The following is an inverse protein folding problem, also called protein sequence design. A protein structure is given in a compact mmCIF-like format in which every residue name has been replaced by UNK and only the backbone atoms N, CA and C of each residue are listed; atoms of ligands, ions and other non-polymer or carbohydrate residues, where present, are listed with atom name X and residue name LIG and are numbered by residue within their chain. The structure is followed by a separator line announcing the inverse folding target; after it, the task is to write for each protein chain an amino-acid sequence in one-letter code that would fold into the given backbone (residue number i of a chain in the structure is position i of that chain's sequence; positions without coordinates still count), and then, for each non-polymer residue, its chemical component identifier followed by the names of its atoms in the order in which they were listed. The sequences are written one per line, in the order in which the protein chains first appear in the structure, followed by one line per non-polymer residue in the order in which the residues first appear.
data_IF_289982026157
#
_entry.id   IF_289982026157
#
_cell.length_a   1.000
_cell.length_b   1.000
_cell.length_c   1.000
_cell.angle_alpha   90.00
_cell.angle_beta   90.00
_cell.angle_gamma   90.00
#
_symmetry.space_group_name_H-M   'P 1'
#
loop_
_entity.id
_entity.type
_entity.pdbx_description
1 polymer ?
#
# COMPACT_ATOMS: atom_id res chain seq x y z
N UNK A 1 -22.37 33.91 3.40
CA UNK A 1 -20.96 33.77 4.33
C UNK A 1 -20.04 33.20 3.75
N UNK A 2 -18.95 33.64 2.94
CA UNK A 2 -17.61 32.75 3.05
C UNK A 2 -17.12 32.59 4.82
N UNK A 3 -16.87 31.38 4.78
CA UNK A 3 -16.02 31.32 6.39
C UNK A 3 -14.43 31.38 5.78
N UNK A 4 -14.37 32.15 5.53
CA UNK A 4 -12.68 32.26 5.83
C UNK A 4 -12.01 30.70 6.37
N UNK A 5 -11.21 29.86 5.49
CA UNK A 5 -10.41 29.40 5.12
C UNK A 5 -9.71 29.46 6.69
N UNK A 6 -9.28 28.89 7.82
CA UNK A 6 -8.31 29.43 8.77
C UNK A 6 -6.47 29.41 7.56
N UNK A 7 -5.80 29.75 7.90
CA UNK A 7 -4.78 29.62 7.41
C UNK A 7 -3.97 28.84 7.23
N UNK A 8 -3.12 27.26 6.04
CA UNK A 8 -2.87 26.23 6.15
C UNK A 8 -1.76 26.74 7.13
N UNK A 9 -1.91 25.74 8.25
CA UNK A 9 -1.15 25.61 9.48
C UNK A 9 0.15 24.98 8.90
N UNK A 10 1.07 25.52 9.06
CA UNK A 10 2.77 24.95 9.38
C UNK A 10 3.32 24.15 9.82
N UNK A 11 2.19 23.41 10.62
CA UNK A 11 2.69 22.67 10.97
C UNK A 11 2.26 20.83 10.33
N UNK A 12 3.35 20.24 9.86
CA UNK A 12 3.44 19.15 9.46
C UNK A 12 2.66 18.44 9.64
N UNK A 13 2.05 17.74 10.78
CA UNK A 13 1.48 17.28 11.01
C UNK A 13 -0.28 17.39 10.67
N UNK A 14 -0.69 18.57 9.95
CA UNK A 14 -1.77 18.67 9.38
C UNK A 14 -2.22 17.71 8.19
N UNK A 15 -0.76 17.33 7.66
CA UNK A 15 -0.82 16.54 6.59
C UNK A 15 -0.88 14.97 6.85
N UNK A 16 -2.38 14.25 6.45
CA UNK A 16 -2.21 12.67 6.32
C UNK A 16 -1.48 11.84 5.47
N UNK A 17 -0.78 11.28 5.69
CA UNK A 17 -0.39 10.15 4.99
C UNK A 17 -1.33 9.21 4.01
N UNK A 18 -2.24 8.78 5.08
CA UNK A 18 -2.97 7.84 5.13
C UNK A 18 -4.45 8.31 4.87
N UNK A 19 -4.16 9.97 4.31
CA UNK A 19 -5.84 9.90 3.65
C UNK A 19 -6.61 9.77 2.54
N UNK A 20 -7.74 8.98 2.77
CA UNK A 20 -8.21 8.33 2.02
C UNK A 20 -8.64 6.75 2.29
N UNK A 21 -7.63 6.83 2.35
CA UNK A 21 -7.12 5.02 3.15
C UNK A 21 -7.78 4.37 4.15
N UNK A 22 -7.95 5.22 5.47
CA UNK A 22 -7.76 5.25 6.67
C UNK A 22 -9.66 4.72 7.04
N UNK A 23 -9.88 3.85 7.73
CA UNK A 23 -11.11 3.44 7.93
C UNK A 23 -10.76 2.62 9.34
N UNK A 24 -12.45 2.71 9.56
CA UNK A 24 -12.83 2.02 10.93
C UNK A 24 -13.30 0.77 10.66
N UNK A 25 -12.98 -0.56 11.30
CA UNK A 25 -13.83 -1.98 11.38
C UNK A 25 -15.68 -1.10 11.28
N UNK A 26 -15.88 -0.29 11.84
CA UNK A 26 -17.62 0.23 12.01
C UNK A 26 -17.71 0.65 10.82
N UNK A 27 -16.82 0.59 9.58
CA UNK A 27 -16.93 1.55 8.47
C UNK A 27 -16.73 2.93 8.89
N UNK A 28 -16.60 3.67 9.55
CA UNK A 28 -16.45 5.36 9.81
C UNK A 28 -14.94 5.41 9.26
N UNK A 29 -14.87 6.65 8.62
CA UNK A 29 -13.10 7.57 8.14
C UNK A 29 -12.14 7.28 9.87
N UNK A 30 -11.54 7.20 9.42
CA UNK A 30 -10.20 7.75 10.54
C UNK A 30 -9.29 8.72 9.94
N UNK A 31 -9.45 9.76 11.03
CA UNK A 31 -9.01 11.49 11.09
C UNK A 31 -7.87 11.33 12.22
N UNK A 32 -6.46 11.61 11.86
CA UNK A 32 -5.66 12.72 12.19
C UNK A 32 -6.49 13.55 13.26
N UNK A 33 -6.35 13.74 14.88
CA UNK A 33 -6.99 14.84 15.62
C UNK A 33 -5.78 14.64 16.63
N UNK A 34 -6.20 15.83 17.38
CA UNK A 34 -4.52 16.75 18.19
C UNK A 34 -3.55 17.16 17.77
N UNK A 35 -4.15 17.76 16.46
CA UNK A 35 -2.46 18.19 15.45
C UNK A 35 -2.09 19.50 16.57
N UNK A 36 -2.68 20.00 16.97
CA UNK A 36 -2.19 21.61 17.25
C UNK A 36 -0.92 21.33 18.46
N UNK A 37 -0.35 20.35 18.86
CA UNK A 37 1.05 20.16 19.27
C UNK A 37 1.46 19.26 18.29
N UNK A 38 2.93 19.62 18.36
CA UNK A 38 3.83 19.63 17.96
C UNK A 38 4.49 17.28 17.55
N UNK A 39 4.04 17.08 18.63
CA UNK A 39 4.09 15.48 19.72
C UNK A 39 2.75 15.12 19.89
N UNK A 40 1.46 15.22 19.90
CA UNK A 40 0.45 14.51 20.08
C UNK A 40 -0.78 14.74 19.33
N UNK A 41 -0.84 13.58 18.23
CA UNK A 41 -1.61 13.57 17.45
C UNK A 41 -1.94 11.96 17.58
N UNK A 42 -3.60 11.80 17.48
CA UNK A 42 -3.82 10.35 17.43
C UNK A 42 -4.64 9.95 16.20
N UNK A 43 -4.72 8.72 15.54
CA UNK A 43 -5.61 8.41 14.67
C UNK A 43 -7.17 8.01 14.97
N UNK A 44 -8.07 8.63 15.18
CA UNK A 44 -9.16 8.63 15.54
C UNK A 44 -10.83 8.45 14.50
N UNK A 45 -11.61 7.35 14.86
CA UNK A 45 -12.75 7.26 14.35
C UNK A 45 -13.79 8.18 14.17
N UNK A 46 -14.34 8.65 13.53
CA UNK A 46 -15.27 9.60 13.38
C UNK A 46 -16.63 9.24 14.80
N UNK A 47 -16.84 7.77 14.46
CA UNK A 47 -18.03 7.54 15.35
C UNK A 47 -17.55 7.43 16.93
N UNK A 48 -16.27 7.16 17.49
CA UNK A 48 -15.55 7.21 18.27
C UNK A 48 -15.76 8.68 19.03
N UNK A 49 -15.74 9.60 18.21
CA UNK A 49 -15.96 10.88 18.83
C UNK A 49 -17.44 11.28 19.40
N UNK A 50 -18.10 10.06 18.78
CA UNK A 50 -19.98 10.27 18.99
C UNK A 50 -20.14 9.38 19.94
N UNK A 51 -19.30 8.56 20.88
CA UNK A 51 -19.62 7.40 21.47
C UNK A 51 -20.28 6.09 21.34
N UNK A 52 -20.49 6.05 19.67
CA UNK A 52 -20.76 4.96 18.77
C UNK A 52 -19.62 3.81 18.29
N UNK A 53 -18.65 3.87 18.88
CA UNK A 53 -17.54 3.25 18.52
C UNK A 53 -16.71 2.77 19.63
N UNK A 54 -16.09 1.36 20.10
CA UNK A 54 -14.90 1.43 21.28
C UNK A 54 -13.57 1.22 20.60
N UNK A 55 -13.79 1.21 19.34
CA UNK A 55 -12.15 1.02 19.03
C UNK A 55 -11.32 2.03 19.66
N UNK A 56 -10.42 1.62 20.24
CA UNK A 56 -9.42 3.35 20.64
C UNK A 56 -8.68 3.86 19.76
N UNK A 57 -8.20 5.15 19.68
CA UNK A 57 -7.51 6.04 19.20
C UNK A 57 -5.94 5.20 19.33
N UNK A 58 -5.35 5.69 18.35
CA UNK A 58 -3.73 5.28 17.70
C UNK A 58 -2.98 6.49 17.80
N UNK A 59 -2.25 5.91 18.43
CA UNK A 59 -0.92 7.17 18.23
C UNK A 59 -0.14 7.33 17.44
N UNK A 60 -0.23 8.11 16.24
CA UNK A 60 -0.11 8.63 15.09
C UNK A 60 1.45 8.96 15.27
N UNK A 61 2.21 9.21 15.42
CA UNK A 61 3.43 9.52 15.28
C UNK A 61 4.24 8.40 15.33
N UNK A 62 4.19 7.51 16.48
CA UNK A 62 4.92 5.91 16.77
C UNK A 62 4.16 5.15 15.12
N UNK A 63 2.95 5.38 15.05
CA UNK A 63 2.15 4.39 14.05
C UNK A 63 2.85 4.85 12.51
N UNK A 64 3.02 6.11 12.34
CA UNK A 64 3.49 6.87 11.13
C UNK A 64 4.91 5.95 10.88
N UNK A 65 5.41 5.94 11.48
CA UNK A 65 6.99 5.52 11.63
C UNK A 65 7.10 3.60 11.37
N UNK A 66 6.24 3.59 12.39
CA UNK A 66 6.33 2.01 12.04
C UNK A 66 5.61 1.60 10.65
N UNK A 67 4.72 2.04 10.30
CA UNK A 67 4.28 1.60 8.76
C UNK A 67 5.54 1.96 7.81
N UNK A 68 6.36 2.77 7.86
CA UNK A 68 7.14 3.25 7.03
C UNK A 68 8.16 2.12 7.26
N UNK A 69 8.97 1.97 8.29
CA UNK A 69 9.87 1.04 8.73
C UNK A 69 9.97 -0.35 8.68
N UNK A 70 8.06 -0.81 8.17
CA UNK A 70 8.40 -2.38 8.12
C UNK A 70 7.43 -2.38 6.79
N UNK A 71 7.10 -1.48 6.29
CA UNK A 71 5.82 -1.22 5.10
C UNK A 71 6.49 -2.29 3.76
N UNK A 72 8.23 -1.98 3.63
CA UNK A 72 9.28 -2.84 2.59
C UNK A 72 8.88 -4.13 2.97
N UNK A 73 9.28 -4.62 4.26
CA UNK A 73 8.99 -5.48 4.58
C UNK A 73 7.37 -6.27 4.18
N UNK A 74 6.65 -5.88 4.59
CA UNK A 74 5.11 -6.46 4.00
C UNK A 74 4.65 -6.32 2.26
N UNK A 75 5.82 -5.62 1.87
CA UNK A 75 5.45 -5.70 0.23
C UNK A 75 6.44 -6.36 -0.61
N UNK A 76 7.90 -6.94 0.21
CA UNK A 76 8.95 -8.58 -0.22
C UNK A 76 8.10 -9.23 0.37
N UNK A 77 7.64 -9.89 1.27
CA UNK A 77 6.62 -10.57 1.96
C UNK A 77 5.57 -11.16 1.04
N UNK A 78 5.05 -10.50 0.35
CA UNK A 78 4.07 -10.67 -0.77
C UNK A 78 4.52 -10.37 -2.81
N UNK A 79 5.74 -10.03 -2.54
CA UNK A 79 6.30 -9.60 -3.44
C UNK A 79 7.15 -11.71 -3.97
N UNK A 80 7.52 -12.03 -2.86
CA UNK A 80 8.31 -12.92 -2.85
C UNK A 80 7.83 -14.16 -3.34
N UNK A 81 8.20 -14.06 -4.88
CA UNK A 81 8.38 -15.69 -5.63
C UNK A 81 6.55 -15.60 -6.08
N UNK A 82 5.61 -15.01 -5.92
CA UNK A 82 4.06 -15.43 -6.68
C UNK A 82 4.17 -14.48 -7.67
N UNK A 83 4.61 -13.29 -7.66
CA UNK A 83 4.64 -12.65 -8.90
C UNK A 83 5.27 -13.08 -10.14
N UNK A 84 6.46 -13.38 -9.47
CA UNK A 84 7.59 -13.99 -10.44
C UNK A 84 7.05 -15.62 -11.08
N UNK A 85 6.62 -16.30 -10.45
CA UNK A 85 6.09 -17.75 -10.87
C UNK A 85 5.00 -17.21 -11.68
N UNK A 86 3.94 -16.55 -11.18
CA UNK A 86 2.98 -15.87 -12.48
C UNK A 86 3.61 -15.50 -13.77
N UNK A 87 4.43 -14.61 -13.35
CA UNK A 87 4.99 -13.95 -14.81
C UNK A 87 5.69 -15.19 -15.66
N UNK A 88 6.48 -15.96 -14.87
CA UNK A 88 7.32 -17.04 -15.76
C UNK A 88 6.22 -18.08 -15.98
N UNK A 89 4.89 -18.70 -15.61
CA UNK A 89 3.87 -19.68 -15.81
C UNK A 89 3.46 -19.10 -17.03
N UNK A 90 3.28 -17.45 -17.08
CA UNK A 90 2.68 -17.12 -18.33
C UNK A 90 3.66 -16.81 -19.74
N UNK A 91 4.51 -16.53 -19.25
CA UNK A 91 5.74 -17.09 -20.19
C UNK A 91 6.01 -18.22 -20.94
N UNK A 92 5.86 -19.39 -19.98
CA UNK A 92 5.94 -20.44 -20.69
C UNK A 92 4.20 -21.11 -21.25
N UNK A 93 3.18 -20.21 -20.73
CA UNK A 93 2.20 -20.15 -21.86
C UNK A 93 2.23 -19.46 -23.03
N UNK A 94 3.04 -18.37 -23.37
CA UNK A 94 3.02 -17.68 -24.21
C UNK A 94 4.26 -18.41 -25.30
N UNK A 95 5.39 -19.56 -25.14
CA UNK A 95 6.23 -20.13 -25.66
C UNK A 95 5.13 -21.17 -26.46
N UNK A 96 4.44 -21.84 -25.51
CA UNK A 96 3.69 -23.36 -26.08
C UNK A 96 2.65 -22.40 -27.06
N UNK A 97 1.97 -21.43 -27.05
CA UNK A 97 0.94 -20.60 -27.60
C UNK A 97 1.60 -20.20 -29.55
N UNK A 98 2.87 -19.77 -28.80
CA UNK A 98 3.81 -19.51 -29.90
C UNK A 98 4.54 -20.63 -31.15
N UNK A 99 4.33 -21.62 -30.13
CA UNK A 99 4.76 -23.01 -30.75
C UNK A 99 3.76 -23.53 -31.77
N UNK A 100 2.53 -23.30 -31.42
CA UNK A 100 1.29 -23.88 -31.89
C UNK A 100 0.84 -22.46 -32.65
N UNK A 101 1.34 -21.66 -33.23
CA UNK A 101 1.18 -20.75 -34.21
C UNK A 101 2.26 -20.89 -35.29
N UNK A 102 3.59 -21.31 -35.12
CA UNK A 102 4.04 -22.11 -35.94
C UNK A 102 4.10 -22.90 -36.70
N UNK A 103 3.74 -23.94 -35.84
CA UNK A 103 2.93 -25.32 -36.52
C UNK A 103 1.88 -24.82 -37.43
N UNK A 104 0.56 -24.44 -36.87
CA UNK A 104 -0.63 -23.93 -37.84
C UNK A 104 0.10 -22.87 -38.94
N UNK A 105 1.05 -22.18 -38.99
CA UNK A 105 1.31 -21.86 -40.24
C UNK A 105 2.13 -22.14 -41.06
N UNK A 106 2.83 -23.20 -40.59
CA UNK A 106 3.50 -24.29 -41.58
C UNK A 106 2.41 -24.96 -42.19
N UNK A 107 1.63 -25.47 -41.88
CA UNK A 107 0.11 -26.12 -42.67
C UNK A 107 -0.38 -25.69 -43.36
N UNK A 108 -0.49 -24.09 -43.00
CA UNK A 108 -1.47 -22.94 -43.90
C UNK A 108 -0.67 -23.29 -45.60
N UNK A 109 0.68 -23.54 -45.58
CA UNK A 109 1.91 -23.97 -46.74
C UNK A 109 1.12 -24.79 -47.83
N UNK A 110 1.07 -26.03 -46.97
CA UNK A 110 1.03 -27.60 -47.31
C UNK A 110 -1.23 -27.45 -48.08
N UNK A 111 -1.66 -27.13 -47.33
CA UNK A 111 -2.97 -27.16 -47.27
C UNK A 111 -3.57 -26.34 -48.37
N UNK A 112 -4.89 -26.85 -49.54
CA UNK A 112 -5.56 -25.82 -50.07
C UNK A 112 -6.52 -25.30 -49.76
N UNK A 113 -7.61 -25.62 -48.81
CA UNK A 113 -8.22 -24.98 -47.85
C UNK A 113 -7.60 -24.67 -46.51
N UNK A 114 -7.62 -23.28 -46.05
CA UNK A 114 -6.76 -22.73 -44.74
C UNK A 114 -7.94 -21.88 -44.48
N UNK A 115 -9.11 -21.85 -44.47
CA UNK A 115 -10.84 -20.77 -44.25
C UNK A 115 -10.16 -21.06 -42.31
N UNK A 116 -10.58 -22.35 -41.92
CA UNK A 116 -10.14 -22.71 -40.94
C UNK A 116 -9.13 -22.30 -39.58
N UNK A 117 -7.91 -22.93 -40.60
CA UNK A 117 -6.73 -22.56 -39.84
C UNK A 117 -6.32 -21.01 -39.55
N UNK A 118 -6.88 -20.34 -40.73
CA UNK A 118 -6.43 -18.80 -40.39
C UNK A 118 -7.58 -18.24 -39.06
N UNK A 119 -8.62 -19.17 -39.26
CA UNK A 119 -9.08 -18.20 -38.29
C UNK A 119 -8.54 -18.83 -36.53
N UNK A 120 -8.25 -20.23 -36.34
CA UNK A 120 -7.34 -20.36 -35.18
C UNK A 120 -5.92 -19.36 -35.54
N UNK A 121 -5.54 -19.20 -36.35
CA UNK A 121 -4.26 -18.44 -36.41
C UNK A 121 -4.33 -17.29 -35.40
N UNK A 122 -5.51 -16.49 -35.99
CA UNK A 122 -5.86 -15.45 -35.78
C UNK A 122 -5.83 -15.34 -33.99
N UNK A 123 -7.14 -16.64 -33.78
CA UNK A 123 -7.23 -16.71 -32.26
C UNK A 123 -6.15 -17.25 -31.55
N UNK A 124 -5.44 -17.52 -31.71
CA UNK A 124 -4.39 -18.05 -30.90
C UNK A 124 -3.22 -16.76 -30.82
N UNK A 125 -3.29 -15.38 -32.24
CA UNK A 125 -2.39 -14.56 -31.77
C UNK A 125 -2.84 -13.29 -30.96
N UNK A 126 -4.48 -13.13 -30.91
CA UNK A 126 -5.00 -12.71 -30.10
C UNK A 126 -4.86 -13.05 -28.86
N UNK A 127 -4.77 -14.49 -28.56
CA UNK A 127 -4.43 -15.07 -26.91
C UNK A 127 -3.12 -14.87 -26.35
N UNK A 128 -2.00 -14.62 -27.74
CA UNK A 128 -0.69 -14.43 -27.25
C UNK A 128 -0.52 -12.81 -27.12
N UNK A 129 -1.20 -11.75 -27.76
CA UNK A 129 -1.18 -10.25 -27.20
C UNK A 129 -1.65 -10.26 -25.71
N UNK A 130 -2.91 -10.72 -25.34
CA UNK A 130 -3.14 -10.59 -23.91
C UNK A 130 -2.53 -11.79 -22.90
N UNK A 131 -1.81 -12.41 -23.29
CA UNK A 131 -0.94 -12.72 -22.25
C UNK A 131 0.26 -11.96 -22.22
N UNK A 132 0.72 -11.64 -23.37
CA UNK A 132 2.02 -10.76 -22.93
C UNK A 132 1.78 -8.96 -22.79
N UNK A 133 0.38 -8.74 -22.65
CA UNK A 133 -0.04 -7.20 -22.46
C UNK A 133 -0.55 -7.48 -20.53
N UNK A 134 -0.67 -8.74 -20.17
CA UNK A 134 -1.03 -9.29 -18.70
C UNK A 134 0.66 -9.41 -17.84
N UNK A 135 1.77 -9.92 -18.65
CA UNK A 135 2.90 -9.84 -18.49
C UNK A 135 3.56 -8.74 -18.19
N UNK A 136 3.58 -7.35 -19.10
CA UNK A 136 3.93 -6.15 -18.65
C UNK A 136 3.42 -5.45 -18.13
N UNK A 137 2.10 -6.01 -17.72
CA UNK A 137 1.52 -5.07 -16.29
C UNK A 137 1.69 -5.55 -15.44
N UNK A 138 2.52 -6.99 -14.54
CA UNK A 138 2.86 -7.15 -13.97
C UNK A 138 3.90 -7.14 -13.68
N UNK A 139 4.87 -7.16 -14.96
CA UNK A 139 6.27 -6.33 -14.77
C UNK A 139 6.50 -5.09 -14.26
N UNK A 140 5.53 -4.53 -15.24
CA UNK A 140 5.57 -2.54 -14.38
C UNK A 140 4.88 -2.49 -12.80
N UNK A 141 4.32 -3.48 -12.35
CA UNK A 141 3.79 -3.31 -11.65
C UNK A 141 5.48 -3.74 -10.41
N UNK A 142 5.91 -4.54 -10.55
CA UNK A 142 6.95 -4.62 -9.96
C UNK A 142 8.11 -4.05 -10.08
N UNK A 143 8.03 -3.39 -11.28
CA UNK A 143 9.81 -2.29 -11.33
C UNK A 143 9.07 -0.99 -10.66
N UNK A 144 8.41 -0.60 -10.13
CA UNK A 144 7.48 0.74 -9.63
C UNK A 144 8.40 0.47 -8.09
N UNK A 145 7.92 -0.92 -8.17
CA UNK A 145 8.12 -1.16 -6.33
C UNK A 145 9.74 -0.79 -5.88
N UNK A 146 10.64 -1.39 -7.14
CA UNK A 146 12.08 -1.39 -6.57
C UNK A 146 12.41 0.08 -6.80
N UNK A 147 11.91 0.62 -7.07
CA UNK A 147 12.91 2.54 -7.40
C UNK A 147 12.09 3.34 -6.72
N UNK A 148 10.60 2.85 -5.88
CA UNK A 148 10.48 4.28 -5.07
C UNK A 148 10.14 4.39 -3.61
N UNK A 149 10.19 2.50 -3.48
CA UNK A 149 10.22 2.34 -1.58
C UNK A 149 11.01 2.14 -0.94
N UNK A 150 12.50 1.71 -1.31
CA UNK A 150 13.61 2.54 -0.33
C UNK A 150 13.53 3.95 -0.71
N UNK A 151 13.13 4.82 -1.01
CA UNK A 151 12.80 6.13 -0.55
C UNK A 151 12.21 6.54 0.79
N UNK A 152 11.22 5.66 0.94
CA UNK A 152 10.35 5.76 2.14
C UNK A 152 11.20 5.63 3.43
N UNK A 153 12.45 5.15 3.68
CA UNK A 153 13.12 5.33 4.81
C UNK A 153 13.73 6.47 4.86
N UNK A 154 13.87 6.93 4.01
CA UNK A 154 14.68 8.85 4.24
C UNK A 154 13.83 9.85 4.24
N UNK A 155 12.79 9.46 3.99
CA UNK A 155 11.59 10.73 3.65
C UNK A 155 11.53 11.19 5.63
N UNK A 156 11.87 12.16 5.26
CA UNK A 156 11.74 13.54 6.52
C UNK A 156 10.41 13.83 7.07
N UNK A 157 9.63 12.95 7.96
CA UNK A 157 8.38 13.29 8.18
C UNK A 157 8.04 14.14 9.13
N UNK A 158 8.97 14.86 9.43
CA UNK A 158 9.00 16.27 10.37
C UNK A 158 8.43 17.51 9.25
N UNK A 159 8.63 17.28 8.11
CA UNK A 159 8.63 18.33 6.66
C UNK A 159 6.73 18.16 6.27
N UNK A 160 6.15 19.08 5.77
CA UNK A 160 5.32 19.24 4.68
C UNK A 160 5.64 18.48 3.52
N UNK A 161 6.99 18.69 2.88
CA UNK A 161 7.13 18.06 1.56
C UNK A 161 7.41 16.27 1.57
N UNK A 162 8.17 16.11 2.61
CA UNK A 162 8.45 14.73 2.72
C UNK A 162 6.81 14.00 3.45
N UNK A 163 5.79 14.64 4.58
CA UNK A 163 5.01 13.72 4.40
C UNK A 163 3.52 13.96 3.39
N UNK A 164 3.69 14.76 2.38
CA UNK A 164 3.26 14.76 0.85
C UNK A 164 3.71 13.41 -0.42
N UNK A 165 4.97 13.74 0.15
CA UNK A 165 5.92 12.55 -0.79
C UNK A 165 5.22 11.02 -0.43
N UNK A 166 5.45 10.51 0.95
CA UNK A 166 5.10 9.38 1.40
C UNK A 166 3.78 9.15 1.47
N UNK A 167 3.03 10.12 1.26
CA UNK A 167 1.45 9.95 1.41
C UNK A 167 1.15 9.69 -0.21
N UNK A 168 1.95 10.13 -1.44
CA UNK A 168 1.62 9.69 -2.64
C UNK A 168 2.16 8.54 -3.07
N UNK A 169 3.25 7.76 -2.25
CA UNK A 169 4.21 6.71 -2.50
C UNK A 169 3.19 5.60 -1.61
N UNK A 170 2.47 5.81 -0.60
CA UNK A 170 1.36 5.06 0.24
C UNK A 170 0.00 4.67 -0.68
N UNK A 171 0.05 6.00 -0.99
CA UNK A 171 -1.31 5.25 -1.95
C UNK A 171 -1.24 4.74 -3.42
N UNK A 172 -0.16 4.88 -4.34
CA UNK A 172 0.04 3.76 -5.37
C UNK A 172 0.26 2.45 -4.84
N UNK A 173 0.73 1.96 -3.41
CA UNK A 173 0.55 0.43 -2.40
C UNK A 173 -0.37 -0.07 -1.73
N UNK A 174 -1.10 0.96 -1.16
CA UNK A 174 -2.01 0.61 -0.64
C UNK A 174 -3.55 0.77 -1.19
N UNK A 175 -4.17 -0.01 -0.74
CA UNK A 175 -5.88 -0.14 -1.42
C UNK A 175 -6.46 0.24 -0.07
N UNK A 176 -6.26 0.08 1.36
CA UNK A 176 -6.64 0.60 2.07
C UNK A 176 -6.19 0.51 3.54
N UNK A 177 -6.66 0.59 4.82
CA UNK A 177 -6.42 0.41 5.95
C UNK A 177 -7.83 0.32 7.16
N UNK A 178 -7.70 -0.74 8.15
CA UNK A 178 -8.73 -0.81 8.69
C UNK A 178 -8.37 -0.92 10.12
N UNK A 179 -8.76 -0.01 10.69
CA UNK A 179 -8.54 0.57 12.27
C UNK A 179 -9.31 -0.77 13.19
N UNK A 180 -8.70 -1.96 13.84
CA UNK A 180 -9.46 -2.40 14.36
C UNK A 180 -9.51 -1.99 16.00
N UNK A 181 -9.96 -3.09 17.44
CA UNK A 181 -9.60 -2.68 18.46
C UNK A 181 -8.71 -3.16 18.72
N UNK A 182 -7.90 -4.37 18.46
CA UNK A 182 -6.52 -4.70 19.09
C UNK A 182 -5.36 -4.79 17.50
N UNK A 183 -5.89 -4.46 16.62
CA UNK A 183 -5.42 -4.68 15.37
C UNK A 183 -5.23 -3.67 13.98
N UNK A 184 -4.70 -3.32 13.28
CA UNK A 184 -4.62 -2.42 11.90
C UNK A 184 -4.57 -3.92 10.70
N UNK A 185 -5.27 -3.54 10.36
CA UNK A 185 -5.62 -4.68 8.68
C UNK A 185 -5.05 -3.64 7.65
N UNK A 186 -3.86 -3.67 6.73
CA UNK A 186 -3.55 -3.36 5.49
C UNK A 186 -3.72 -4.05 4.64
N UNK A 187 -4.35 -3.64 3.59
CA UNK A 187 -4.73 -4.04 2.44
C UNK A 187 -3.94 -3.99 1.19
N UNK A 188 -3.00 -4.39 0.16
CA UNK A 188 -2.51 -3.56 -0.80
C UNK A 188 -3.00 -3.96 -1.88
N UNK A 189 -2.53 -2.93 -2.97
CA UNK A 189 -3.43 -2.92 -4.12
C UNK A 189 -3.41 -4.57 -4.88
N UNK A 190 -3.16 -5.38 -4.82
CA UNK A 190 -3.18 -6.43 -5.31
C UNK A 190 -4.40 -7.43 -4.77
N UNK A 191 -5.08 -6.90 -3.21
CA UNK A 191 -6.15 -7.44 -2.55
C UNK A 191 -5.09 -8.01 -1.56
N UNK A 192 -3.94 -8.28 -1.22
CA UNK A 192 -3.45 -9.24 0.02
C UNK A 192 -3.39 -8.26 1.18
N UNK A 193 -3.92 -8.86 2.58
CA UNK A 193 -4.47 -8.55 3.59
C UNK A 193 -3.28 -9.02 4.79
N UNK A 194 -2.70 -7.91 5.27
CA UNK A 194 -1.70 -8.38 6.39
C UNK A 194 -1.91 -7.34 7.73
N UNK A 195 -2.46 -8.34 8.93
CA UNK A 195 -3.20 -7.88 10.17
C UNK A 195 -1.81 -7.26 11.02
N UNK A 196 -2.30 -6.52 11.75
CA UNK A 196 -0.50 -6.20 12.61
C UNK A 196 -1.33 -5.75 13.80
N UNK A 197 -1.16 -6.60 15.66
CA UNK A 197 -1.60 -6.07 16.36
C UNK A 197 -1.33 -5.09 16.63
N UNK A 198 -1.78 -4.01 17.39
CA UNK A 198 -1.47 -2.96 17.79
C UNK A 198 -1.02 -2.43 18.93
N UNK A 199 -1.26 -3.74 20.01
CA UNK A 199 -1.25 -3.70 21.54
C UNK A 199 -0.61 -4.89 21.97
N UNK A 200 1.07 -4.84 22.09
CA UNK A 200 2.05 -3.73 22.10
C UNK A 200 2.27 -4.22 20.62
N UNK A 201 1.95 -2.62 19.46
CA UNK A 201 2.52 -2.45 18.49
C UNK A 201 4.14 -3.63 18.44
N UNK A 202 4.78 -4.26 17.57
CA UNK A 202 5.73 -5.25 17.94
C UNK A 202 6.74 -3.99 16.74
N UNK A 203 7.64 -3.61 18.10
CA UNK A 203 8.94 -2.67 17.44
C UNK A 203 9.52 -3.19 17.03
N UNK A 204 10.83 -3.07 15.95
CA UNK A 204 11.96 -4.17 16.02
C UNK A 204 13.10 -4.55 16.85
N UNK A 205 12.97 -3.67 18.14
CA UNK A 205 13.91 -3.36 19.58
C UNK A 205 13.26 -4.72 20.12
N UNK A 206 11.85 -4.88 20.33
CA UNK A 206 11.08 -5.38 21.14
C UNK A 206 10.27 -4.60 22.12
N UNK A 207 10.40 -3.35 22.11
CA UNK A 207 9.65 -2.04 23.04
C UNK A 207 8.32 -2.03 22.47
N UNK A 208 7.32 -1.56 23.36
CA UNK A 208 6.22 -1.20 22.85
C UNK A 208 6.04 0.32 22.23
N UNK A 209 5.48 0.34 21.29
CA UNK A 209 4.74 1.38 21.00
C UNK A 209 4.79 2.87 22.53
N UNK A 210 3.45 1.94 23.02
CA UNK A 210 3.48 3.11 24.53
C UNK A 210 4.61 3.41 25.36
N UNK A 211 5.55 2.55 25.59
CA UNK A 211 6.55 2.55 26.10
C UNK A 211 7.66 3.35 26.02
N UNK A 212 7.65 3.66 24.70
CA UNK A 212 9.17 4.83 23.84
C UNK A 212 7.42 6.28 23.99
N UNK A 213 6.62 5.91 23.75
CA UNK A 213 5.57 7.60 24.17
C UNK A 213 5.52 7.56 25.34
N UNK A 214 5.77 6.81 26.60
CA UNK A 214 5.51 7.16 27.71
C UNK A 214 6.80 8.03 28.07
N UNK A 215 7.95 7.23 27.64
CA UNK A 215 9.60 7.71 27.93
C UNK A 215 9.96 8.83 27.40
N UNK A 216 8.73 9.09 26.31
CA UNK A 216 9.31 10.61 25.65
C UNK A 216 8.74 11.92 26.18
N UNK A 217 7.79 11.32 26.86
CA UNK A 217 6.62 12.08 27.65
C UNK A 217 7.45 13.09 29.07
N UNK A 218 8.36 11.90 29.71
CA UNK A 218 8.61 12.06 30.79
C UNK A 218 10.66 12.91 30.63
N UNK A 219 10.82 12.78 29.80
CA UNK A 219 11.81 13.55 29.24
C UNK A 219 11.14 15.09 28.91
N UNK A 220 10.50 15.09 28.55
CA UNK A 220 9.57 16.68 27.81
C UNK A 220 9.26 17.39 29.21
N UNK A 221 8.54 16.54 30.09
CA UNK A 221 8.39 17.13 31.43
C UNK A 221 9.71 17.41 32.42
N UNK A 222 11.08 16.97 32.23
CA UNK A 222 11.95 17.28 32.82
C UNK A 222 12.45 18.47 32.39
N UNK A 223 12.66 18.97 30.86
CA UNK A 223 12.98 20.40 30.51
C UNK A 223 12.12 21.15 31.02
N UNK A 224 10.84 21.27 31.26
CA UNK A 224 9.97 22.30 31.53
C UNK A 224 9.80 22.78 33.24
N UNK A 225 10.75 22.21 34.00
CA UNK A 225 10.68 22.38 35.40
C UNK A 225 12.29 23.40 35.18
#
# INVERSE_FOLDING_TARGET
DFRGGSPASDNPLTINIFKGLFRCQCGASVHPTGTKNKYQGVYRCNNHLDGRCDVPPLKRKPFDRWMIDNFLGMIDVVSDGETERRIAALQHEVETVTARIKKATALLLEMDDITELKAQVKELNQKRTELQTTIDTLKRKTSLTDKELPQLKDIDLMTKAGRVECQLILSKHLKGLTLGKDSVTVTLQNDTEITIPTNPLPLNDGTSIFEIADKELLEIDAYQL
#
